data_IF_523211355729
#
_entry.id   IF_523211355729
#
_cell.length_a   1.000
_cell.length_b   1.000
_cell.length_c   1.000
_cell.angle_alpha   90.00
_cell.angle_beta   90.00
_cell.angle_gamma   90.00
#
_symmetry.space_group_name_H-M   'P 1'
#
loop_
_entity.id
_entity.type
_entity.pdbx_description
1 polymer ?
#
# COMPACT_ATOMS: atom_id res chain seq x y z
N UNK A 1 13.36 2.41 18.21
CA UNK A 1 12.50 1.51 17.41
C UNK A 1 12.92 0.06 17.98
N UNK A 2 11.86 -0.24 18.86
CA UNK A 2 11.90 -1.48 19.74
C UNK A 2 12.31 -2.68 19.48
N UNK A 3 12.60 -2.74 18.14
CA UNK A 3 12.78 -3.82 17.02
C UNK A 3 13.97 -3.99 16.99
N UNK A 4 14.72 -2.80 16.18
CA UNK A 4 16.19 -2.62 16.33
C UNK A 4 16.78 -2.83 17.64
N UNK A 5 16.63 -2.10 18.93
CA UNK A 5 17.10 -2.68 20.26
C UNK A 5 17.48 -3.98 20.51
N UNK A 6 15.83 -5.06 20.46
CA UNK A 6 15.83 -6.17 20.26
C UNK A 6 17.02 -7.48 19.44
N UNK A 7 16.99 -6.75 18.26
CA UNK A 7 17.77 -7.31 17.76
C UNK A 7 19.57 -7.39 17.85
N UNK A 8 19.75 -6.04 18.48
CA UNK A 8 21.07 -5.64 18.90
C UNK A 8 21.24 -6.55 20.49
N UNK A 9 20.51 -6.90 21.10
CA UNK A 9 20.18 -7.76 22.26
C UNK A 9 20.56 -8.68 21.67
N UNK A 10 19.80 -9.78 21.07
CA UNK A 10 20.00 -10.86 20.45
C UNK A 10 21.21 -11.30 19.78
N UNK A 11 22.25 -10.48 19.24
CA UNK A 11 23.16 -10.80 18.70
C UNK A 11 24.56 -10.64 19.46
N UNK A 12 24.17 -9.99 20.52
CA UNK A 12 25.22 -9.52 21.90
C UNK A 12 25.13 -10.66 22.61
N UNK A 13 24.28 -11.04 22.82
CA UNK A 13 23.96 -12.36 23.93
C UNK A 13 24.11 -13.78 23.09
N UNK A 14 24.11 -13.65 21.42
CA UNK A 14 24.69 -14.88 20.98
C UNK A 14 26.56 -14.86 20.93
N UNK A 15 27.00 -13.37 21.00
CA UNK A 15 27.98 -13.77 20.95
C UNK A 15 29.15 -13.94 22.39
N UNK A 16 28.24 -13.15 23.43
CA UNK A 16 28.96 -13.30 24.67
C UNK A 16 28.49 -14.81 25.49
N UNK A 17 27.68 -15.76 24.71
CA UNK A 17 27.15 -17.10 25.31
C UNK A 17 27.88 -18.11 24.29
N UNK A 18 28.81 -19.09 25.41
CA UNK A 18 29.42 -19.88 24.77
C UNK A 18 28.60 -21.24 25.52
N UNK A 19 27.13 -21.45 24.70
CA UNK A 19 27.01 -22.92 25.06
C UNK A 19 25.75 -22.85 26.11
N UNK A 20 25.80 -21.82 26.93
CA UNK A 20 24.83 -22.19 28.32
C UNK A 20 23.71 -21.40 28.54
N UNK A 21 23.29 -20.03 27.84
CA UNK A 21 21.85 -19.62 28.22
C UNK A 21 20.70 -19.42 27.44
N UNK A 22 20.15 -21.31 26.96
CA UNK A 22 19.23 -21.26 26.45
C UNK A 22 17.87 -20.05 26.38
N UNK A 23 17.57 -20.55 27.46
CA UNK A 23 16.53 -20.03 28.22
C UNK A 23 15.97 -18.41 27.98
N UNK A 24 17.13 -18.01 28.25
CA UNK A 24 17.06 -16.06 27.53
C UNK A 24 17.48 -16.25 26.48
N UNK A 25 18.04 -16.54 25.29
CA UNK A 25 18.01 -16.58 24.22
C UNK A 25 16.82 -16.72 23.31
N UNK A 26 16.06 -17.75 24.01
CA UNK A 26 14.81 -18.33 23.57
C UNK A 26 13.54 -17.10 24.43
N UNK A 27 13.38 -16.65 25.28
CA UNK A 27 12.80 -15.47 25.85
C UNK A 27 12.92 -14.23 24.96
N UNK A 28 14.06 -13.79 24.22
CA UNK A 28 14.65 -12.70 23.53
C UNK A 28 13.89 -13.25 22.42
N UNK A 29 14.10 -14.20 21.70
CA UNK A 29 13.97 -14.84 20.49
C UNK A 29 12.03 -14.60 20.30
N UNK A 30 10.99 -14.94 21.96
CA UNK A 30 9.82 -14.74 21.80
C UNK A 30 9.56 -13.38 21.05
N UNK A 31 10.06 -13.00 22.45
CA UNK A 31 10.21 -11.47 22.31
C UNK A 31 10.18 -10.11 20.85
N UNK A 32 11.28 -10.41 20.43
CA UNK A 32 11.90 -10.30 18.89
C UNK A 32 10.40 -10.79 17.83
N UNK A 33 10.07 -12.28 17.91
CA UNK A 33 8.46 -12.56 17.22
C UNK A 33 7.68 -11.44 17.84
N UNK A 34 7.10 -11.66 18.58
CA UNK A 34 5.92 -10.69 19.00
C UNK A 34 6.25 -9.26 18.63
N UNK A 35 7.58 -8.73 18.72
CA UNK A 35 7.30 -6.93 18.26
C UNK A 35 7.37 -6.81 16.87
N UNK A 36 8.02 -8.38 15.90
CA UNK A 36 7.91 -8.41 14.46
C UNK A 36 6.45 -7.77 14.28
N UNK A 37 5.37 -9.03 14.51
CA UNK A 37 3.99 -9.15 14.38
C UNK A 37 3.34 -8.04 14.76
N UNK A 38 3.72 -7.19 15.85
CA UNK A 38 2.99 -6.10 15.65
C UNK A 38 3.54 -4.80 15.05
N UNK A 39 5.01 -5.17 14.56
CA UNK A 39 5.28 -3.90 13.72
C UNK A 39 4.96 -4.79 11.89
N UNK A 40 4.52 -5.85 11.74
CA UNK A 40 3.93 -6.48 10.24
C UNK A 40 2.22 -5.74 10.39
N UNK A 41 1.67 -5.78 11.34
CA UNK A 41 0.58 -5.36 11.88
C UNK A 41 0.46 -3.74 11.58
N UNK A 42 1.02 -2.88 11.74
CA UNK A 42 1.57 -1.62 11.94
C UNK A 42 1.45 -1.53 10.26
N UNK A 43 2.22 -1.58 9.77
CA UNK A 43 2.76 -1.40 8.78
C UNK A 43 1.48 -1.46 7.75
N UNK A 44 0.97 -2.64 7.45
CA UNK A 44 -0.34 -3.77 6.92
C UNK A 44 -1.51 -2.02 7.35
N UNK A 45 -1.81 -1.85 8.60
CA UNK A 45 -2.89 -1.05 8.64
C UNK A 45 -2.70 0.43 8.10
N UNK A 46 -0.48 1.01 8.03
CA UNK A 46 -0.73 2.21 7.65
C UNK A 46 -1.01 2.13 5.75
N UNK A 47 -0.56 1.05 5.37
CA UNK A 47 -0.54 0.32 3.59
C UNK A 47 -1.50 0.83 3.48
N UNK A 48 -2.75 0.31 3.89
CA UNK A 48 -3.76 0.00 3.77
C UNK A 48 -5.04 1.68 3.97
N UNK A 49 -3.86 2.44 4.86
CA UNK A 49 -4.25 4.05 4.93
C UNK A 49 -4.12 4.79 3.85
N UNK A 50 -3.12 4.07 4.26
CA UNK A 50 -1.94 5.20 2.38
C UNK A 50 -2.89 5.24 1.30
N UNK A 51 -3.29 3.77 1.18
CA UNK A 51 -3.98 3.11 -0.52
C UNK A 51 -5.03 3.90 -0.80
N UNK A 52 -5.96 3.54 1.10
CA UNK A 52 -7.47 4.46 0.62
C UNK A 52 -7.49 5.96 0.42
N UNK A 53 -6.28 6.48 1.23
CA UNK A 53 -6.06 8.25 1.25
C UNK A 53 -5.53 8.36 -0.58
N UNK A 54 -4.29 7.38 -0.85
CA UNK A 54 -4.05 7.76 -2.01
C UNK A 54 -5.52 7.25 -2.86
N UNK A 55 -6.47 6.32 -3.15
CA UNK A 55 -7.21 6.00 -3.71
C UNK A 55 -8.73 7.32 -3.76
N UNK A 56 -8.69 7.80 -2.76
CA UNK A 56 -9.68 9.11 -2.92
C UNK A 56 -9.02 10.29 -3.40
N UNK A 57 -7.48 10.67 -3.57
CA UNK A 57 -6.74 11.29 -4.13
C UNK A 57 -6.58 10.95 -5.62
N UNK A 58 -6.76 9.83 -6.18
CA UNK A 58 -6.56 9.22 -7.56
C UNK A 58 -8.05 10.04 -8.83
N UNK A 59 -8.68 10.99 -8.24
CA UNK A 59 -9.73 12.06 -8.54
C UNK A 59 -9.17 12.44 -9.58
N UNK A 60 -7.95 12.94 -9.48
CA UNK A 60 -7.26 13.35 -11.24
C UNK A 60 -7.14 12.81 -11.75
N UNK A 61 -6.16 11.49 -11.45
CA UNK A 61 -6.72 10.67 -12.60
C UNK A 61 -7.76 10.24 -13.58
N UNK A 62 -8.55 10.09 -12.48
CA UNK A 62 -10.06 8.93 -12.79
C UNK A 62 -10.61 10.54 -13.80
N UNK A 63 -10.74 11.67 -13.32
CA UNK A 63 -11.62 12.95 -14.06
C UNK A 63 -10.81 12.85 -15.52
N UNK A 64 -9.41 12.59 -15.03
CA UNK A 64 -8.49 12.69 -17.05
C UNK A 64 -8.82 11.85 -17.72
N UNK A 65 -9.05 10.42 -17.19
CA UNK A 65 -9.31 9.39 -17.95
C UNK A 65 -10.88 9.70 -18.31
N UNK A 66 -11.86 9.93 -17.76
CA UNK A 66 -12.95 10.22 -18.35
C UNK A 66 -13.79 11.09 -18.98
N UNK A 67 -12.56 12.24 -18.82
CA UNK A 67 -12.40 13.63 -19.40
C UNK A 67 -12.22 13.55 -20.79
N UNK A 68 -11.15 12.75 -20.94
CA UNK A 68 -10.53 12.19 -22.17
C UNK A 68 -11.86 10.93 -23.04
N UNK A 69 -12.11 10.37 -22.55
CA UNK A 69 -13.07 9.06 -23.19
C UNK A 69 -14.47 10.44 -23.30
N UNK A 70 -15.07 11.10 -22.31
CA UNK A 70 -16.01 11.90 -23.21
C UNK A 70 -15.54 12.57 -24.18
N UNK A 71 -14.59 13.33 -24.72
CA UNK A 71 -13.88 13.90 -25.54
C UNK A 71 -13.89 13.01 -26.78
N UNK A 72 -13.61 11.65 -26.80
CA UNK A 72 -13.47 10.82 -28.01
C UNK A 72 -14.90 10.52 -28.12
N UNK A 73 -15.55 9.67 -27.54
CA UNK A 73 -16.88 9.60 -27.56
C UNK A 73 -18.10 10.64 -27.92
N UNK A 74 -17.48 11.58 -28.34
CA UNK A 74 -18.47 12.87 -28.06
C UNK A 74 -19.07 12.75 -29.56
N UNK A 75 -20.56 12.65 -29.85
CA UNK A 75 -21.43 11.96 -30.73
C UNK A 75 -21.78 13.74 -31.45
N UNK A 76 -20.85 13.92 -32.39
CA UNK A 76 -20.90 15.11 -33.49
C UNK A 76 -21.93 15.70 -34.54
N UNK A 77 -22.88 14.56 -34.32
CA UNK A 77 -23.61 14.69 -35.18
C UNK A 77 -24.26 13.17 -35.36
N UNK A 78 -25.66 13.31 -36.03
CA UNK A 78 -26.40 12.23 -36.85
C UNK A 78 -26.53 12.31 -38.12
N UNK A 79 -26.03 11.33 -38.47
CA UNK A 79 -26.54 11.02 -40.27
C UNK A 79 -28.16 10.70 -40.57
N UNK A 80 -29.29 11.86 -41.15
CA UNK A 80 -29.97 11.44 -41.98
C UNK A 80 -30.18 10.07 -43.00
N UNK A 81 -31.27 9.51 -43.44
CA UNK A 81 -31.20 9.41 -44.57
C UNK A 81 -30.91 9.24 -45.63
N UNK A 82 -31.21 10.90 -45.85
CA UNK A 82 -30.56 11.60 -47.22
C UNK A 82 -29.14 11.79 -47.17
N UNK A 83 -28.34 10.90 -45.80
CA UNK A 83 -26.80 10.97 -46.33
C UNK A 83 -26.12 12.33 -45.84
N UNK A 84 -27.10 13.19 -44.91
CA UNK A 84 -26.86 14.29 -44.95
C UNK A 84 -26.85 14.57 -43.30
N UNK A 85 -25.25 15.28 -42.39
CA UNK A 85 -24.93 15.58 -41.21
C UNK A 85 -25.79 16.68 -40.38
N UNK A 86 -26.68 16.25 -39.38
CA UNK A 86 -28.11 16.58 -38.49
C UNK A 86 -26.76 16.98 -37.49
N UNK A 87 -26.51 18.42 -37.26
CA UNK A 87 -25.70 18.88 -35.80
C UNK A 87 -27.36 18.98 -34.83
N UNK A 88 -26.86 17.95 -33.70
CA UNK A 88 -27.86 18.88 -32.39
C UNK A 88 -27.60 20.04 -32.08
N UNK A 89 -28.31 21.10 -31.70
CA UNK A 89 -28.20 22.18 -31.37
C UNK A 89 -28.11 22.04 -29.82
#
# INVERSE_FOLDING_TARGET
MKFASLKLQLSQVKEASGGTDCNNIRAIENMLQHAIVQEEKFWAQKGHQSWIRLGENNTGYFHAVVSQRRRNNQIRGLLDYNCLWVSSH
#
